data_IF_390161730680
#
_entry.id   IF_390161730680
#
_cell.length_a   1.000
_cell.length_b   1.000
_cell.length_c   1.000
_cell.angle_alpha   90.00
_cell.angle_beta   90.00
_cell.angle_gamma   90.00
#
_symmetry.space_group_name_H-M   'P 1'
#
loop_
_entity.id
_entity.type
_entity.pdbx_description
1 polymer ?
#
# COMPACT_ATOMS: atom_id res chain seq x y z
N UNK A 1 10.22 29.04 -3.77
CA UNK A 1 8.92 27.67 -4.36
C UNK A 1 9.57 27.00 -4.89
N UNK A 2 9.67 25.71 -4.53
CA UNK A 2 9.89 24.40 -5.81
C UNK A 2 8.94 23.37 -5.10
N UNK A 3 7.63 23.33 -5.81
CA UNK A 3 6.78 22.53 -5.53
C UNK A 3 7.08 20.94 -6.83
N UNK A 4 7.66 20.40 -6.59
CA UNK A 4 8.44 19.18 -7.33
C UNK A 4 6.94 18.79 -8.50
N UNK A 5 7.90 18.13 -9.12
CA UNK A 5 6.78 17.35 -10.58
C UNK A 5 5.70 17.08 -9.86
N UNK A 6 4.39 17.75 -10.20
CA UNK A 6 3.37 17.17 -9.73
C UNK A 6 2.97 15.41 -10.20
N UNK A 7 1.84 14.91 -9.81
CA UNK A 7 1.67 13.39 -10.09
C UNK A 7 1.06 13.42 -11.32
N UNK A 8 1.25 12.74 -11.91
CA UNK A 8 0.44 12.56 -13.43
C UNK A 8 -1.09 12.41 -13.37
N UNK A 9 -2.41 12.56 -14.35
CA UNK A 9 -3.32 12.40 -13.71
C UNK A 9 -3.86 11.08 -13.56
N UNK A 10 -3.41 10.29 -14.19
CA UNK A 10 -3.31 8.71 -14.08
C UNK A 10 -3.24 8.01 -12.89
N UNK A 11 -2.09 8.64 -12.74
CA UNK A 11 -1.78 8.01 -10.92
C UNK A 11 -2.50 8.30 -10.23
N UNK A 12 -3.10 9.56 -10.38
CA UNK A 12 -4.14 10.13 -9.57
C UNK A 12 -5.76 9.27 -9.33
N UNK A 13 -5.61 9.30 -10.48
CA UNK A 13 -6.85 8.45 -10.76
C UNK A 13 -6.52 6.78 -10.60
N UNK A 14 -5.95 6.08 -10.37
CA UNK A 14 -5.07 4.99 -10.07
C UNK A 14 -5.43 4.78 -8.41
N UNK A 15 -4.86 5.77 -8.11
CA UNK A 15 -5.36 5.77 -6.37
C UNK A 15 -6.11 6.06 -6.07
N UNK A 16 -7.33 7.16 -6.45
CA UNK A 16 -8.66 7.23 -6.47
C UNK A 16 -9.68 5.85 -6.62
N UNK A 17 -9.46 5.31 -7.18
CA UNK A 17 -10.16 4.13 -7.41
C UNK A 17 -9.69 3.03 -6.85
N UNK A 18 -8.74 3.17 -6.05
CA UNK A 18 -8.06 1.85 -5.25
C UNK A 18 -7.98 2.37 -3.62
N UNK A 19 -8.57 3.26 -3.76
CA UNK A 19 -8.97 4.13 -1.66
C UNK A 19 -9.12 3.33 -0.87
N UNK A 20 -10.10 2.36 -1.45
CA UNK A 20 -11.02 1.02 -0.52
C UNK A 20 -9.73 0.37 -0.01
N UNK A 21 -8.70 -0.43 -0.70
CA UNK A 21 -7.89 -1.28 -0.72
C UNK A 21 -6.76 -0.71 0.18
N UNK A 22 -6.04 0.87 -0.81
CA UNK A 22 -5.40 1.27 0.47
C UNK A 22 -5.45 1.30 2.28
N UNK A 23 -6.64 1.85 2.06
CA UNK A 23 -6.75 2.03 3.20
C UNK A 23 -6.56 0.48 4.28
N UNK A 24 -7.32 -0.71 3.68
CA UNK A 24 -7.48 -1.76 4.13
C UNK A 24 -5.86 -2.65 4.12
N UNK A 25 -4.96 -1.86 3.49
CA UNK A 25 -3.37 -2.29 3.80
C UNK A 25 -3.25 -1.71 5.01
N UNK A 26 -3.49 -0.03 5.05
CA UNK A 26 -2.91 0.95 6.32
C UNK A 26 -3.76 0.10 7.61
N UNK A 27 -5.09 -0.32 7.71
CA UNK A 27 -5.76 -1.03 8.77
C UNK A 27 -5.12 -2.25 9.39
N UNK A 28 -4.35 -3.11 8.06
CA UNK A 28 -3.54 -4.65 8.18
C UNK A 28 -2.47 -3.79 9.30
N UNK A 29 -1.81 -3.14 8.70
CA UNK A 29 -0.37 -2.22 8.96
C UNK A 29 -0.54 -1.50 10.33
N UNK A 30 -1.58 -1.13 10.73
CA UNK A 30 -1.92 -0.24 12.13
C UNK A 30 -2.34 -1.36 13.55
N UNK A 31 -2.31 -2.51 13.14
CA UNK A 31 -2.39 -3.58 13.78
C UNK A 31 -3.92 -4.25 14.16
N UNK A 32 -3.92 -5.71 13.93
CA UNK A 32 -4.04 -6.94 14.42
C UNK A 32 -4.01 -8.13 14.29
N UNK A 33 -3.19 -8.91 14.98
CA UNK A 33 -2.78 -9.87 14.67
C UNK A 33 -3.91 -11.15 14.55
N UNK A 34 -3.39 -11.96 13.86
CA UNK A 34 -4.08 -13.26 13.34
C UNK A 34 -5.22 -13.36 12.49
N UNK A 35 -4.84 -14.42 11.27
CA UNK A 35 -5.97 -14.62 10.56
C UNK A 35 -7.18 -13.39 9.52
N UNK A 36 -6.15 -12.83 8.69
CA UNK A 36 -6.63 -11.65 7.77
C UNK A 36 -7.38 -12.21 6.65
N UNK A 37 -7.02 -13.91 6.25
CA UNK A 37 -7.66 -14.42 5.27
C UNK A 37 -9.34 -14.55 5.39
N UNK A 38 -9.64 -14.36 7.14
CA UNK A 38 -10.74 -14.30 7.67
C UNK A 38 -11.61 -13.74 7.57
N UNK A 39 -10.78 -12.55 7.64
CA UNK A 39 -11.24 -11.05 8.40
C UNK A 39 -11.75 -10.41 6.52
N UNK A 40 -10.95 -10.79 5.76
CA UNK A 40 -11.50 -10.59 4.08
C UNK A 40 -12.33 -11.28 3.46
N UNK A 41 -12.09 -12.45 3.62
CA UNK A 41 -13.55 -13.24 3.51
C UNK A 41 -14.81 -13.10 4.21
N UNK A 42 -14.86 -12.87 5.57
CA UNK A 42 -15.70 -12.28 6.09
C UNK A 42 -16.51 -10.76 5.40
N UNK A 43 -16.00 -9.58 5.16
CA UNK A 43 -15.64 -8.82 4.49
C UNK A 43 -16.53 -9.28 3.04
N UNK A 44 -16.78 -9.39 2.36
CA UNK A 44 -17.20 -9.91 1.00
C UNK A 44 -18.51 -10.74 1.25
N UNK A 45 -18.43 -12.08 2.28
CA UNK A 45 -19.20 -12.51 2.60
C UNK A 45 -20.67 -12.04 3.36
N UNK A 46 -20.35 -10.47 3.99
CA UNK A 46 -21.22 -9.36 4.54
C UNK A 46 -21.63 -8.75 3.60
N UNK A 47 -21.35 -8.60 2.28
CA UNK A 47 -21.78 -7.86 1.09
C UNK A 47 -21.07 -6.48 0.64
N UNK A 48 -19.73 -6.62 1.31
CA UNK A 48 -18.88 -5.11 1.06
C UNK A 48 -19.26 -4.46 1.60
N UNK A 49 -19.16 -3.34 0.78
CA UNK A 49 -19.46 -1.57 1.16
C UNK A 49 -20.78 -1.58 1.98
N UNK A 50 -21.82 -2.29 1.71
CA UNK A 50 -22.78 -1.98 2.27
C UNK A 50 -23.37 -2.31 3.94
N UNK A 51 -22.07 -2.91 4.48
CA UNK A 51 -22.99 -3.73 5.77
C UNK A 51 -21.92 -3.72 6.77
N UNK A 52 -20.77 -3.63 6.58
CA UNK A 52 -19.52 -4.06 7.78
C UNK A 52 -19.56 -3.54 9.06
N UNK A 53 -20.23 -1.68 9.04
CA UNK A 53 -19.73 -0.98 10.30
C UNK A 53 -20.75 -1.21 11.30
N UNK A 54 -20.92 -2.70 11.23
CA UNK A 54 -22.07 -3.16 12.38
C UNK A 54 -21.54 -3.86 13.69
N UNK A 55 -20.44 -4.58 13.66
CA UNK A 55 -19.60 -5.73 14.45
C UNK A 55 -19.12 -5.06 15.25
N UNK A 56 -19.00 -5.78 16.38
CA UNK A 56 -17.92 -5.87 17.65
C UNK A 56 -16.96 -6.86 17.19
N UNK A 57 -15.65 -6.18 18.42
CA UNK A 57 -14.52 -6.89 18.18
C UNK A 57 -13.52 -6.38 17.19
N UNK A 58 -12.37 -7.57 16.07
CA UNK A 58 -11.25 -7.35 15.76
C UNK A 58 -11.74 -6.59 14.22
N UNK A 59 -13.13 -6.69 13.68
CA UNK A 59 -14.26 -6.22 12.79
C UNK A 59 -14.10 -4.64 13.22
N UNK A 60 -14.75 -4.17 14.16
CA UNK A 60 -14.59 -2.65 14.67
C UNK A 60 -13.62 -2.22 14.03
N UNK A 61 -12.42 -2.68 15.40
CA UNK A 61 -10.75 -2.10 15.21
C UNK A 61 -10.36 -2.10 13.78
N UNK A 62 -10.79 -2.94 12.78
CA UNK A 62 -10.68 -3.01 11.37
C UNK A 62 -11.28 -1.72 10.38
N UNK A 63 -12.03 -1.68 10.99
CA UNK A 63 -13.06 -0.63 10.53
C UNK A 63 -13.09 1.06 11.25
N UNK A 64 -12.16 1.06 12.47
CA UNK A 64 -12.57 2.56 13.19
C UNK A 64 -10.92 2.38 12.35
N UNK A 65 -9.93 1.71 12.24
CA UNK A 65 -8.49 1.99 11.52
C UNK A 65 -8.93 2.48 9.66
N UNK A 66 -9.58 1.88 9.20
CA UNK A 66 -10.22 2.18 8.03
C UNK A 66 -10.78 3.13 7.77
N UNK A 67 -11.90 4.06 8.86
CA UNK A 67 -12.21 5.09 8.77
C UNK A 67 -10.99 6.46 9.53
N UNK A 68 -10.45 6.46 10.01
CA UNK A 68 -9.12 7.00 10.42
C UNK A 68 -8.10 7.25 9.00
N UNK A 69 -7.83 6.25 8.27
CA UNK A 69 -7.53 5.95 7.49
C UNK A 69 -8.14 6.65 6.05
N UNK A 70 -9.07 6.76 6.09
CA UNK A 70 -10.41 7.68 5.20
C UNK A 70 -10.02 8.98 5.09
N UNK A 71 -10.43 9.56 6.76
CA UNK A 71 -10.18 10.81 7.00
C UNK A 71 -8.74 11.30 6.50
N UNK A 72 -7.52 10.84 6.87
CA UNK A 72 -6.44 11.16 6.75
C UNK A 72 -6.48 11.18 5.30
N UNK A 73 -6.61 10.22 3.98
CA UNK A 73 -6.98 10.64 2.82
C UNK A 73 -8.05 11.78 1.60
N UNK A 74 -9.01 11.63 2.50
CA UNK A 74 -9.74 13.04 2.39
C UNK A 74 -9.28 14.07 3.17
N UNK A 75 -8.10 14.63 4.40
CA UNK A 75 -7.18 15.23 4.57
C UNK A 75 -6.29 15.43 3.44
N UNK A 76 -6.28 14.67 2.59
CA UNK A 76 -4.72 15.28 1.59
C UNK A 76 -5.62 15.83 0.66
N UNK A 77 -6.91 15.62 0.44
CA UNK A 77 -7.33 16.51 -0.76
C UNK A 77 -7.66 18.00 -0.19
N UNK A 78 -7.39 18.04 1.24
CA UNK A 78 -7.53 19.61 1.58
C UNK A 78 -5.77 20.07 1.90
N UNK A 79 -4.30 19.57 1.38
CA UNK A 79 -3.28 20.24 1.36
C UNK A 79 -2.01 19.13 1.43
N UNK A 80 -2.21 17.69 2.07
CA UNK A 80 -0.89 17.12 1.60
C UNK A 80 -1.10 16.58 0.60
N UNK A 81 0.52 16.62 0.00
CA UNK A 81 0.95 16.42 -1.19
C UNK A 81 2.17 15.28 -1.32
N UNK A 82 1.50 14.18 -2.23
CA UNK A 82 2.36 13.44 -2.80
C UNK A 82 4.13 13.80 -3.48
N UNK A 83 5.04 13.38 -2.44
CA UNK A 83 6.37 14.09 -2.99
C UNK A 83 6.79 13.43 -3.89
N UNK A 84 7.62 13.60 -5.31
CA UNK A 84 8.54 13.03 -5.83
C UNK A 84 9.81 12.28 -5.10
N UNK A 85 9.71 11.11 -4.40
CA UNK A 85 11.53 11.32 -4.03
C UNK A 85 12.81 10.35 -4.77
N UNK A 86 11.89 9.48 -5.75
CA UNK A 86 13.12 9.10 -6.57
C UNK A 86 12.38 9.10 -8.38
N UNK A 87 13.34 8.85 -9.07
CA UNK A 87 13.03 8.91 -10.43
C UNK A 87 14.50 8.58 -11.61
N UNK A 88 14.35 7.02 -11.81
CA UNK A 88 15.30 6.86 -12.88
C UNK A 88 14.53 5.80 -13.54
N UNK A 89 15.51 4.90 -14.47
CA UNK A 89 15.08 4.04 -15.59
C UNK A 89 14.26 3.11 -14.98
N UNK A 90 14.21 2.73 -14.17
CA UNK A 90 13.63 1.64 -13.54
C UNK A 90 12.23 1.52 -13.17
N UNK A 91 12.20 3.38 -12.43
CA UNK A 91 10.78 3.27 -11.27
C UNK A 91 10.71 5.43 -11.25
N UNK A 92 9.70 5.90 -10.45
CA UNK A 92 9.11 6.90 -10.43
C UNK A 92 8.64 6.53 -8.74
N UNK A 93 9.20 7.43 -7.82
CA UNK A 93 8.63 6.81 -6.71
C UNK A 93 7.56 8.12 -5.53
N UNK A 94 6.96 7.87 -5.18
CA UNK A 94 6.22 9.52 -4.51
C UNK A 94 5.42 8.52 -3.11
N UNK A 95 5.72 9.67 -2.05
CA UNK A 95 5.89 9.51 -1.14
C UNK A 95 4.58 10.46 -0.32
N UNK A 96 3.72 9.95 0.36
CA UNK A 96 2.81 10.49 1.22
C UNK A 96 3.20 10.42 2.74
N UNK A 97 3.54 11.80 3.42
CA UNK A 97 3.63 11.58 4.77
C UNK A 97 2.06 11.64 5.47
N UNK A 98 1.97 10.40 6.26
CA UNK A 98 0.23 10.27 7.48
C UNK A 98 1.20 10.60 8.65
N UNK A 99 0.00 10.83 9.74
CA UNK A 99 0.90 11.52 10.86
C UNK A 99 1.55 9.71 11.67
N UNK A 100 1.23 8.69 11.21
CA UNK A 100 1.72 7.98 11.98
C UNK A 100 2.26 6.51 10.79
N UNK A 101 2.31 6.57 9.36
CA UNK A 101 2.48 6.08 8.20
C UNK A 101 3.24 6.85 7.47
N UNK A 102 4.31 6.21 6.44
CA UNK A 102 4.22 6.56 4.85
C UNK A 102 3.49 5.86 4.10
N UNK A 103 3.00 6.58 2.98
CA UNK A 103 2.68 5.75 1.98
C UNK A 103 3.30 5.69 0.77
N UNK A 104 3.83 4.63 -0.01
CA UNK A 104 5.30 5.06 -0.58
C UNK A 104 4.89 3.87 -1.91
N UNK A 105 4.56 5.18 -2.86
CA UNK A 105 3.99 4.62 -4.51
C UNK A 105 4.78 4.91 -5.46
N UNK A 106 4.96 3.28 -5.90
CA UNK A 106 5.80 2.92 -6.93
C UNK A 106 5.44 2.41 -8.26
N UNK A 107 5.85 3.05 -8.94
CA UNK A 107 5.68 3.37 -10.68
C UNK A 107 6.70 2.13 -11.30
N UNK A 108 7.13 1.14 -11.09
CA UNK A 108 8.05 0.12 -11.88
C UNK A 108 7.62 -0.46 -13.18
N UNK A 109 8.87 0.43 -14.11
CA UNK A 109 8.95 0.14 -15.55
C UNK A 109 9.06 -1.70 -15.86
N UNK A 110 8.55 -2.17 -16.69
CA UNK A 110 8.25 -2.92 -17.73
C UNK A 110 9.87 -3.45 -17.74
N UNK A 111 9.49 -5.20 -17.35
CA UNK A 111 10.96 -5.49 -17.07
C UNK A 111 12.16 -5.17 -16.42
N UNK A 112 11.50 -3.99 -15.17
CA UNK A 112 12.77 -3.50 -14.42
C UNK A 112 12.35 -4.09 -13.00
N UNK A 113 12.86 -4.24 -11.71
CA UNK A 113 13.15 -4.45 -10.47
C UNK A 113 14.02 -3.20 -9.89
N UNK A 114 13.50 -3.43 -8.49
CA UNK A 114 13.86 -2.65 -7.15
C UNK A 114 15.16 -3.13 -7.23
N UNK A 115 15.55 -2.24 -5.99
CA UNK A 115 16.65 -2.66 -5.70
C UNK A 115 16.73 -4.13 -4.83
N UNK A 116 16.21 -4.24 -4.43
CA UNK A 116 16.00 -5.52 -3.35
C UNK A 116 17.01 -5.16 -1.85
N UNK A 117 15.94 -4.78 -1.02
CA UNK A 117 16.79 -4.66 0.66
C UNK A 117 15.81 -5.15 1.98
N UNK A 118 16.37 -5.09 3.01
CA UNK A 118 15.81 -5.22 4.12
C UNK A 118 16.50 -4.31 5.22
N UNK A 119 15.08 -4.15 5.66
CA UNK A 119 15.19 -3.22 7.31
C UNK A 119 14.29 -3.38 8.00
N UNK A 120 14.36 -2.90 9.58
CA UNK A 120 14.28 -3.31 10.77
C UNK A 120 12.60 -2.77 11.08
N UNK A 121 11.85 -2.67 9.78
CA UNK A 121 10.79 -2.14 10.07
C UNK A 121 9.79 -3.51 9.07
N UNK A 122 8.34 -3.61 9.83
CA UNK A 122 7.57 -4.49 8.80
C UNK A 122 7.16 -3.47 7.87
N UNK A 123 6.37 -4.39 6.55
CA UNK A 123 6.12 -3.19 5.28
C UNK A 123 4.83 -4.13 5.22
N UNK A 124 4.05 -3.53 4.48
CA UNK A 124 2.78 -4.02 3.37
C UNK A 124 3.01 -3.31 1.94
N UNK A 125 2.52 -4.31 1.26
CA UNK A 125 2.67 -4.07 -0.38
C UNK A 125 1.25 -4.48 -0.70
N UNK A 126 0.72 -3.16 -1.52
CA UNK A 126 -0.70 -3.66 -2.16
C UNK A 126 -0.35 -3.19 -3.47
N UNK A 127 -0.87 -4.60 -4.38
CA UNK A 127 -0.60 -4.20 -6.29
C UNK A 127 -1.68 -3.87 -6.84
N UNK A 128 -1.46 -2.38 -6.85
CA UNK A 128 -2.37 -1.45 -7.12
C UNK A 128 -3.03 -2.16 -8.94
N UNK A 129 -1.78 -2.02 -10.11
CA UNK A 129 -1.92 -2.46 -10.99
C UNK A 129 -1.11 -2.95 -11.89
N UNK A 130 -1.03 -4.15 -12.84
CA UNK A 130 0.20 -4.51 -12.97
C UNK A 130 0.48 -6.26 -12.62
N UNK A 131 1.44 -7.20 -13.16
CA UNK A 131 1.63 -8.10 -13.16
C UNK A 131 2.97 -8.12 -13.00
N UNK A 132 3.16 -9.00 -11.57
CA UNK A 132 4.61 -9.43 -11.37
C UNK A 132 5.33 -10.29 -10.38
N UNK A 133 6.55 -10.39 -9.78
CA UNK A 133 7.05 -11.33 -9.02
C UNK A 133 7.53 -10.64 -7.69
N UNK A 134 7.24 -10.95 -6.80
CA UNK A 134 8.06 -10.44 -5.33
C UNK A 134 8.89 -11.77 -4.72
N UNK A 135 9.84 -11.87 -4.40
CA UNK A 135 10.88 -11.85 -3.27
C UNK A 135 10.37 -11.66 -2.08
N UNK A 136 10.42 -12.57 -1.07
CA UNK A 136 10.70 -12.35 0.53
C UNK A 136 11.41 -13.20 1.27
N UNK A 137 12.20 -13.23 1.57
CA UNK A 137 13.29 -13.94 2.10
C UNK A 137 13.67 -14.85 1.05
N UNK A 138 13.73 -16.36 1.04
CA UNK A 138 14.17 -17.46 0.03
C UNK A 138 12.46 -17.38 -0.93
N UNK A 139 11.68 -17.21 -0.97
CA UNK A 139 10.15 -16.89 -1.25
C UNK A 139 9.99 -16.31 -2.38
N UNK A 140 9.52 -16.79 -3.52
CA UNK A 140 9.05 -15.85 -4.70
C UNK A 140 7.96 -16.08 -5.06
N UNK A 141 6.90 -15.15 -4.99
CA UNK A 141 5.47 -15.70 -5.62
C UNK A 141 4.84 -14.52 -6.57
N UNK A 142 4.10 -15.11 -7.52
CA UNK A 142 3.54 -14.15 -8.05
C UNK A 142 2.52 -13.02 -7.66
N UNK A 143 2.61 -11.76 -8.27
CA UNK A 143 1.67 -10.80 -7.69
C UNK A 143 0.84 -9.92 -9.02
N UNK A 144 -0.38 -9.62 -8.65
CA UNK A 144 -1.42 -8.90 -9.55
C UNK A 144 -1.87 -8.05 -8.45
N UNK A 145 -3.03 -6.99 -9.47
CA UNK A 145 -4.18 -5.90 -9.13
C UNK A 145 -4.71 -7.09 -7.57
N UNK A 146 -4.52 -5.72 -6.82
CA UNK A 146 -5.32 -6.54 -5.75
C UNK A 146 -4.33 -7.38 -4.83
N UNK A 147 -3.95 -7.59 -5.00
CA UNK A 147 -2.90 -8.32 -4.01
C UNK A 147 -2.05 -7.97 -2.68
N UNK A 148 -1.73 -8.36 -1.46
CA UNK A 148 -1.40 -8.05 -0.36
C UNK A 148 -0.12 -8.76 -0.16
N UNK A 149 1.03 -8.08 0.45
CA UNK A 149 1.88 -9.09 0.55
C UNK A 149 2.81 -8.24 1.97
N UNK A 150 2.65 -9.25 3.00
CA UNK A 150 3.17 -8.51 4.41
C UNK A 150 4.79 -9.29 4.10
N UNK A 151 5.82 -7.96 4.69
CA UNK A 151 7.27 -8.38 4.73
C UNK A 151 7.79 -8.07 6.04
N UNK A 152 8.11 -8.98 6.52
CA UNK A 152 8.46 -9.29 8.02
C UNK A 152 9.93 -8.17 8.22
N UNK A 153 10.10 -8.19 9.51
CA UNK A 153 11.09 -6.88 9.77
C UNK A 153 12.36 -7.60 9.35
N UNK A 154 13.53 -7.34 9.16
CA UNK A 154 14.47 -7.32 8.67
C UNK A 154 14.79 -8.80 7.24
N UNK A 155 13.30 -8.60 6.58
CA UNK A 155 13.50 -9.92 5.99
C UNK A 155 13.89 -9.10 4.26
N UNK A 156 14.55 -9.54 3.85
CA UNK A 156 14.86 -8.93 2.66
C UNK A 156 13.71 -9.48 1.32
N UNK A 157 13.26 -8.29 0.63
CA UNK A 157 12.37 -8.36 -0.38
C UNK A 157 12.77 -7.21 -1.70
N UNK A 158 12.18 -7.71 -2.63
CA UNK A 158 12.21 -7.39 -3.58
C UNK A 158 11.37 -7.56 -5.08
N UNK A 159 10.78 -6.28 -5.94
CA UNK A 159 9.97 -6.88 -7.02
C UNK A 159 10.42 -6.70 -7.82
N UNK A 160 10.00 -7.15 -8.71
CA UNK A 160 9.66 -7.58 -10.32
C UNK A 160 8.75 -7.14 -11.33
N UNK A 161 8.90 -6.44 -11.99
CA UNK A 161 7.74 -6.05 -13.05
C UNK A 161 7.82 -7.12 -14.34
N UNK A 162 6.98 -7.88 -14.97
CA UNK A 162 7.51 -9.06 -15.69
C UNK A 162 7.11 -8.50 -17.71
N UNK A 163 5.70 -8.32 -18.08
CA UNK A 163 5.53 -7.85 -19.35
C UNK A 163 4.92 -6.60 -19.49
N UNK A 164 4.95 -6.19 -18.14
CA UNK A 164 4.07 -4.27 -18.12
C UNK A 164 4.35 -3.86 -17.07
N UNK A 165 4.49 -2.28 -17.23
CA UNK A 165 4.59 -1.57 -15.92
C UNK A 165 3.78 -2.34 -14.70
N UNK A 166 4.25 -2.00 -13.74
CA UNK A 166 4.00 -2.86 -11.95
C UNK A 166 3.56 -1.34 -11.15
N UNK A 167 2.57 -1.39 -10.21
CA UNK A 167 2.24 -0.06 -9.36
C UNK A 167 1.60 -0.22 -7.90
N UNK A 168 2.42 -0.24 -7.29
CA UNK A 168 2.05 -0.83 -5.90
C UNK A 168 2.93 0.03 -4.92
N UNK A 169 1.88 0.06 -3.87
CA UNK A 169 1.62 0.96 -2.87
C UNK A 169 2.70 0.29 -1.37
N UNK A 170 4.00 0.80 -1.17
CA UNK A 170 4.38 0.12 0.06
C UNK A 170 3.67 0.91 1.73
N UNK A 171 3.59 0.44 2.46
CA UNK A 171 3.13 1.33 3.71
C UNK A 171 3.77 0.74 5.00
N UNK A 172 4.86 1.53 5.36
CA UNK A 172 5.53 1.49 6.37
C UNK A 172 5.46 2.33 7.95
N UNK A 173 5.95 2.30 8.74
CA UNK A 173 5.55 3.36 10.08
C UNK A 173 6.31 4.24 10.22
N UNK A 174 6.16 5.43 10.53
CA UNK A 174 7.16 6.61 10.53
C UNK A 174 7.85 5.76 12.21
N UNK A 175 8.86 5.66 12.44
CA UNK A 175 9.19 5.98 13.85
C UNK A 175 10.20 7.25 14.16
N UNK A 176 9.01 7.86 15.02
CA UNK A 176 9.70 8.99 15.61
C UNK A 176 10.77 8.39 16.59
N UNK A 177 11.94 8.66 16.20
CA UNK A 177 13.41 8.51 17.02
C UNK A 177 13.61 9.42 18.53
#
# INVERSE_FOLDING_TARGET
>A
DKKGPEMSAEVMDICRSNVDAMYLACAIYGKAEKDYSKVWEEYWRAGGRGKYGTSTGPCKQAWEARERAREAWLAVQSGQCWKLRKKDERYDIYDLQLEDFVLSLTYLNEGKSTRGHSHHMEEAYYFISGQGRITVGEATQGVKDGDIVIIPKDTFHRVFSDNSRLVFLCIFKFSNS
#
